data_IF_349879219553
#
_entry.id   IF_349879219553
#
_cell.length_a   1.000
_cell.length_b   1.000
_cell.length_c   1.000
_cell.angle_alpha   90.00
_cell.angle_beta   90.00
_cell.angle_gamma   90.00
#
_symmetry.space_group_name_H-M   'P 1'
#
loop_
_entity.id
_entity.type
_entity.pdbx_description
1 polymer ?
#
# COMPACT_ATOMS: atom_id res chain seq x y z
N UNK A 1 5.69 -1.41 15.32
CA UNK A 1 4.98 -0.39 15.97
C UNK A 1 4.68 0.84 15.40
N UNK A 2 3.77 1.30 14.71
CA UNK A 2 3.91 2.31 13.71
C UNK A 2 3.40 3.37 14.67
N UNK A 3 3.75 4.62 14.68
CA UNK A 3 3.10 5.74 15.74
C UNK A 3 1.91 6.58 15.08
N UNK A 4 0.74 5.22 15.33
CA UNK A 4 -0.80 6.09 14.79
C UNK A 4 -1.34 7.24 15.07
N UNK A 5 -0.58 8.38 15.91
CA UNK A 5 -1.29 9.73 15.38
C UNK A 5 -0.45 10.07 14.77
N UNK A 6 1.03 10.12 14.06
CA UNK A 6 1.06 10.34 11.98
C UNK A 6 0.56 10.03 11.21
N UNK A 7 -0.51 8.71 11.39
CA UNK A 7 -1.38 8.11 10.63
C UNK A 7 -2.80 8.65 10.69
N UNK A 8 -3.01 10.16 11.13
CA UNK A 8 -4.27 10.81 11.24
C UNK A 8 -4.53 11.84 9.80
N UNK A 9 -6.04 11.59 9.65
CA UNK A 9 -6.00 12.26 8.45
C UNK A 9 -5.54 13.63 8.24
N UNK A 10 -5.27 14.24 9.38
CA UNK A 10 -5.08 15.58 9.12
C UNK A 10 -3.50 15.74 9.48
N UNK A 11 -2.40 14.65 10.04
CA UNK A 11 -1.07 14.50 9.60
C UNK A 11 -0.57 14.46 8.13
N UNK A 12 -1.52 13.35 7.61
CA UNK A 12 -1.51 13.01 6.39
C UNK A 12 -1.64 14.08 5.54
N UNK A 13 -2.57 15.32 5.81
CA UNK A 13 -3.05 16.23 5.19
C UNK A 13 -1.95 17.64 4.85
N UNK A 14 -0.78 17.11 5.86
CA UNK A 14 -0.39 18.39 6.59
C UNK A 14 1.04 17.84 5.87
N UNK A 15 1.64 16.76 5.91
CA UNK A 15 2.66 16.01 5.10
C UNK A 15 2.56 16.06 3.52
N UNK A 16 1.08 16.11 3.04
CA UNK A 16 1.28 16.01 1.51
C UNK A 16 1.24 17.43 1.33
N UNK A 17 0.96 18.38 2.14
CA UNK A 17 0.83 19.86 1.87
C UNK A 17 2.51 19.90 1.67
N UNK A 18 3.55 19.78 2.34
CA UNK A 18 5.02 20.24 2.92
C UNK A 18 5.48 19.74 1.23
N UNK A 19 4.96 18.30 0.57
CA UNK A 19 5.35 17.38 -0.50
C UNK A 19 4.79 18.59 -1.63
N UNK A 20 3.81 18.83 -1.53
CA UNK A 20 2.95 19.79 -2.73
C UNK A 20 4.05 21.25 -2.69
N UNK A 21 4.23 21.59 -1.98
CA UNK A 21 5.14 22.66 -1.93
C UNK A 21 6.88 22.26 -2.32
N UNK A 22 7.34 21.55 -1.74
CA UNK A 22 8.48 21.10 -2.04
C UNK A 22 8.82 20.34 -3.80
N UNK A 23 7.65 19.47 -4.35
CA UNK A 23 7.49 18.59 -5.59
C UNK A 23 6.22 18.76 -6.17
N UNK A 24 6.05 20.24 -6.97
CA UNK A 24 4.65 20.54 -7.49
C UNK A 24 4.16 19.68 -8.03
N UNK A 25 4.94 18.79 -9.39
CA UNK A 25 4.61 17.34 -9.77
C UNK A 25 4.22 15.96 -9.51
N UNK A 26 4.32 16.29 -8.14
CA UNK A 26 4.33 15.17 -7.25
C UNK A 26 2.39 14.40 -7.08
N UNK A 27 2.24 13.36 -7.40
CA UNK A 27 0.99 12.89 -7.05
C UNK A 27 1.05 12.90 -5.76
N UNK A 28 -0.17 13.07 -4.84
CA UNK A 28 -0.26 13.09 -3.58
C UNK A 28 -2.28 12.41 -3.26
N UNK A 29 -1.68 11.74 -2.14
CA UNK A 29 -3.35 10.84 -2.11
C UNK A 29 -3.77 12.29 -1.54
N UNK A 30 -5.15 11.87 -1.83
CA UNK A 30 -6.23 12.54 -1.36
C UNK A 30 -6.79 12.07 0.18
N UNK A 31 -7.41 13.41 1.01
CA UNK A 31 -7.95 12.79 2.37
C UNK A 31 -8.20 11.43 2.86
N UNK A 32 -7.90 10.77 4.08
CA UNK A 32 -8.36 10.07 4.06
C UNK A 32 -8.53 8.57 3.19
N UNK A 33 -7.19 8.53 1.83
CA UNK A 33 -6.79 7.79 0.65
C UNK A 33 -5.91 6.72 1.55
N UNK A 34 -6.63 5.56 1.18
CA UNK A 34 -6.24 4.07 1.26
C UNK A 34 -4.85 3.96 0.75
N UNK A 35 -5.19 4.18 -0.55
CA UNK A 35 -3.91 3.61 -1.63
C UNK A 35 -4.23 5.42 -2.53
N UNK A 36 -3.07 5.09 -3.24
CA UNK A 36 -3.11 6.11 -4.36
C UNK A 36 -2.07 5.61 -5.92
N UNK A 37 -2.39 5.88 -6.64
CA UNK A 37 -1.51 5.81 -7.79
C UNK A 37 -0.06 6.88 -7.35
N UNK A 38 0.69 5.95 -8.20
CA UNK A 38 2.44 6.55 -8.09
C UNK A 38 3.11 6.71 -9.55
N UNK A 39 3.83 7.57 -9.61
CA UNK A 39 4.84 7.58 -10.78
C UNK A 39 6.49 7.42 -9.89
N UNK A 40 7.18 7.22 -10.39
CA UNK A 40 8.67 7.11 -9.76
C UNK A 40 8.93 8.06 -8.73
N UNK A 41 8.79 9.58 -9.18
CA UNK A 41 8.82 10.40 -8.03
C UNK A 41 7.75 10.84 -7.27
N UNK A 42 6.32 10.52 -6.91
CA UNK A 42 5.73 10.12 -6.15
C UNK A 42 5.74 8.52 -5.27
N UNK A 43 6.85 7.86 -5.87
CA UNK A 43 6.85 6.44 -5.26
C UNK A 43 7.75 6.74 -4.44
N UNK A 44 8.76 7.74 -5.07
CA UNK A 44 9.73 8.20 -4.07
C UNK A 44 9.39 9.01 -2.61
N UNK A 45 8.71 9.57 -2.39
CA UNK A 45 7.78 10.50 -1.56
C UNK A 45 6.92 9.41 -0.54
N UNK A 46 6.35 8.55 -1.75
CA UNK A 46 5.30 8.01 -0.28
C UNK A 46 5.35 7.79 0.71
N UNK A 47 6.69 6.78 1.13
CA UNK A 47 6.85 6.70 2.75
C UNK A 47 7.22 7.98 3.69
N UNK A 48 7.47 9.51 3.30
CA UNK A 48 7.15 10.71 4.09
C UNK A 48 5.99 10.76 3.92
N UNK A 49 5.22 10.13 3.21
CA UNK A 49 3.53 10.34 3.80
C UNK A 49 2.57 9.12 4.19
N UNK A 50 3.82 8.60 4.43
CA UNK A 50 3.28 7.01 5.71
C UNK A 50 2.35 6.10 4.54
N UNK A 51 3.28 6.16 3.17
CA UNK A 51 2.52 4.84 2.39
C UNK A 51 4.06 3.85 1.99
N UNK A 52 3.65 2.87 1.46
CA UNK A 52 4.48 1.97 1.02
C UNK A 52 4.43 1.76 -0.83
N UNK A 53 5.23 2.46 -1.47
CA UNK A 53 5.08 2.18 -2.75
C UNK A 53 4.91 0.67 -3.34
N UNK A 54 4.12 -0.16 -3.82
CA UNK A 54 4.23 -1.32 -4.26
C UNK A 54 3.82 -1.11 -6.01
N UNK A 55 4.83 -1.57 -6.29
CA UNK A 55 4.29 -1.16 -7.95
C UNK A 55 3.98 0.01 -8.44
N UNK A 56 2.73 0.06 -8.99
CA UNK A 56 2.04 1.71 -9.68
C UNK A 56 1.19 2.10 -8.12
N UNK A 57 1.01 1.35 -7.52
CA UNK A 57 0.28 2.04 -5.98
C UNK A 57 1.05 2.14 -5.29
N UNK A 58 0.80 3.50 -4.29
CA UNK A 58 1.40 3.77 -2.79
C UNK A 58 0.10 3.13 -2.02
N UNK A 59 0.32 1.87 -0.46
CA UNK A 59 -1.11 1.85 0.07
C UNK A 59 -0.52 2.28 1.50
N UNK A 60 -1.14 2.82 2.35
CA UNK A 60 -0.90 3.16 3.67
C UNK A 60 -0.43 2.19 4.85
N UNK A 61 0.93 2.25 4.93
CA UNK A 61 1.67 1.42 5.89
C UNK A 61 0.80 0.55 6.70
N UNK A 62 -0.15 1.48 7.70
CA UNK A 62 -1.17 0.26 8.74
C UNK A 62 -2.03 -0.71 8.48
N UNK A 63 -2.31 -0.72 6.58
CA UNK A 63 -3.13 -1.66 5.75
C UNK A 63 -2.27 -2.21 5.40
N UNK A 64 -0.84 -2.15 4.75
CA UNK A 64 0.28 -3.33 4.43
C UNK A 64 0.15 -3.97 5.85
N UNK A 65 0.64 -3.56 7.03
CA UNK A 65 0.58 -4.32 8.11
C UNK A 65 -0.46 -5.55 8.40
N UNK A 66 -1.65 -4.76 8.28
CA UNK A 66 -2.63 -5.73 8.54
C UNK A 66 -2.59 -6.40 7.40
N UNK A 67 -2.36 -6.61 6.01
CA UNK A 67 -2.09 -7.28 4.90
C UNK A 67 -1.42 -8.68 6.01
N UNK A 68 -0.11 -8.34 5.59
CA UNK A 68 0.93 -8.98 6.24
C UNK A 68 0.51 -9.83 7.43
N UNK A 69 0.22 -9.44 8.41
CA UNK A 69 -0.49 -10.29 9.98
C UNK A 69 -1.44 -11.29 9.35
N UNK A 70 -2.05 -11.13 8.48
CA UNK A 70 -3.34 -11.67 7.86
C UNK A 70 -3.01 -12.84 7.29
N UNK A 71 -2.07 -12.24 6.82
CA UNK A 71 -1.54 -13.30 5.13
C UNK A 71 -0.47 -14.19 5.71
N UNK A 72 0.35 -14.08 7.07
CA UNK A 72 1.29 -14.69 7.69
C UNK A 72 0.91 -16.07 8.38
N UNK A 73 -0.15 -16.28 8.77
CA UNK A 73 0.02 -17.37 9.47
C UNK A 73 -1.32 -18.38 8.33
N UNK A 74 -1.06 -18.71 7.26
CA UNK A 74 -1.58 -19.05 5.82
C UNK A 74 -1.03 -20.13 5.44
N UNK A 75 -0.89 -21.04 5.51
CA UNK A 75 -0.05 -22.41 5.12
C UNK A 75 -0.23 -22.04 3.41
N UNK A 76 0.83 -22.18 2.91
CA UNK A 76 1.19 -21.87 0.87
C UNK A 76 0.87 -22.95 0.32
N UNK A 77 -0.03 -23.27 -0.89
CA UNK A 77 -0.33 -21.89 -1.72
C UNK A 77 -2.03 -21.81 -0.57
N UNK A 78 -1.89 -20.46 -0.24
CA UNK A 78 -3.43 -20.39 -0.08
C UNK A 78 -4.69 -19.47 -1.09
N UNK A 79 -5.91 -19.43 -0.80
CA UNK A 79 -6.84 -18.59 -1.00
C UNK A 79 -6.46 -17.12 -0.52
N UNK A 80 -6.64 -16.05 -1.65
CA UNK A 80 -6.72 -14.69 -0.93
C UNK A 80 -8.01 -14.35 -0.28
N UNK A 81 -7.53 -14.13 0.87
CA UNK A 81 -9.01 -13.53 2.33
C UNK A 81 -9.82 -12.44 1.09
N UNK A 82 -11.02 -12.58 1.45
CA UNK A 82 -11.99 -11.43 0.30
C UNK A 82 -11.56 -10.11 0.80
N UNK A 83 -11.36 -9.88 2.47
CA UNK A 83 -11.17 -8.74 2.86
C UNK A 83 -9.56 -8.10 2.28
N UNK A 84 -8.58 -8.77 1.90
CA UNK A 84 -7.34 -8.21 1.55
C UNK A 84 -7.24 -6.92 0.32
N UNK A 85 -8.40 -7.50 -0.41
CA UNK A 85 -8.46 -6.12 -1.51
C UNK A 85 -9.25 -5.29 -0.99
N UNK A 86 -10.01 -5.05 -0.22
CA UNK A 86 -10.85 -4.13 0.49
C UNK A 86 -9.53 -3.06 1.35
N UNK A 87 -8.94 -3.88 2.50
CA UNK A 87 -7.72 -2.94 2.91
C UNK A 87 -6.91 -2.60 2.10
N UNK A 88 -6.37 -3.13 0.93
CA UNK A 88 -5.24 -2.44 -0.20
C UNK A 88 -6.14 -1.15 -0.60
N UNK A 89 -7.13 -0.99 -0.64
CA UNK A 89 -7.87 -0.26 -1.59
C UNK A 89 -7.59 -0.33 -3.04
N UNK A 90 -7.03 -1.48 -3.87
CA UNK A 90 -6.80 -1.09 -4.92
C UNK A 90 -7.84 -1.92 -5.99
N UNK A 91 -8.00 -1.46 -7.23
CA UNK A 91 -8.76 -2.05 -8.13
C UNK A 91 -8.48 -3.54 -8.44
N UNK A 92 -9.56 -4.44 -8.71
CA UNK A 92 -8.94 -5.74 -9.12
C UNK A 92 -7.85 -5.72 -9.84
N UNK A 93 -7.86 -5.37 -11.17
CA UNK A 93 -6.98 -5.61 -12.38
C UNK A 93 -5.00 -4.85 -11.56
N UNK A 94 -5.40 -4.36 -10.69
CA UNK A 94 -3.90 -3.87 -10.24
C UNK A 94 -3.42 -4.76 -8.67
N UNK A 95 -4.43 -5.59 -7.76
CA UNK A 95 -3.77 -6.59 -6.89
C UNK A 95 -2.92 -7.26 -6.82
N UNK A 96 -2.77 -8.19 -8.26
CA UNK A 96 -1.90 -9.11 -8.48
C UNK A 96 -0.25 -8.42 -8.41
N UNK A 97 -0.46 -7.47 -9.10
CA UNK A 97 0.88 -6.44 -9.22
C UNK A 97 1.35 -6.35 -7.86
N UNK A 98 0.00 -5.82 -6.84
CA UNK A 98 0.53 -5.06 -5.57
C UNK A 98 0.93 -6.05 -4.54
N UNK A 99 -0.01 -7.64 -4.56
CA UNK A 99 0.66 -8.75 -4.02
C UNK A 99 2.01 -8.83 -4.46
N UNK A 100 2.43 -8.96 -5.89
CA UNK A 100 3.83 -8.92 -6.07
C UNK A 100 4.50 -8.35 -5.53
N UNK A 101 4.45 -6.98 -5.54
CA UNK A 101 5.35 -6.02 -4.91
C UNK A 101 5.34 -6.33 -3.87
N UNK A 102 4.74 -6.75 -2.62
CA UNK A 102 4.27 -7.28 -1.16
C UNK A 102 4.86 -8.74 -1.41
N UNK A 103 5.81 -9.39 -2.62
CA UNK A 103 6.76 -10.42 -1.97
C UNK A 103 5.89 -11.87 -2.26
N UNK A 104 4.80 -11.40 -2.95
CA UNK A 104 4.14 -13.15 -2.65
C UNK A 104 3.77 -13.10 -4.36
N UNK A 105 3.97 -14.53 -4.81
CA UNK A 105 3.85 -14.90 -6.10
C UNK A 105 2.21 -15.95 -6.18
N UNK A 106 2.06 -15.86 -7.44
CA UNK A 106 0.62 -16.19 -7.69
C UNK A 106 0.85 -17.88 -8.48
N UNK A 107 0.53 -18.79 -8.84
CA UNK A 107 0.62 -19.86 -9.86
C UNK A 107 -0.78 -21.07 -9.81
N UNK A 108 -1.14 -21.74 -10.10
CA UNK A 108 -2.22 -22.53 -9.99
C UNK A 108 -3.30 -22.66 -9.34
N UNK A 109 -2.42 -23.00 -8.03
CA UNK A 109 -2.75 -23.88 -6.42
C UNK A 109 -3.27 -22.88 -5.78
N UNK A 110 -2.51 -21.47 -5.88
CA UNK A 110 -2.91 -20.16 -5.00
C UNK A 110 -1.77 -19.11 -4.84
N UNK A 111 -1.95 -18.70 -3.63
CA UNK A 111 -1.09 -17.66 -3.48
C UNK A 111 0.32 -17.96 -2.68
N UNK A 112 1.18 -17.63 -2.79
CA UNK A 112 2.83 -18.14 -1.76
C UNK A 112 3.38 -17.22 -1.23
N UNK A 113 4.35 -16.88 -0.14
CA UNK A 113 5.62 -16.19 -0.51
C UNK A 113 6.61 -16.01 -1.68
N UNK A 114 6.82 -15.30 -1.84
CA UNK A 114 7.88 -15.02 -2.94
C UNK A 114 9.35 -15.57 -2.38
N UNK A 115 10.15 -16.23 -2.07
CA UNK A 115 11.29 -17.02 -1.83
C UNK A 115 12.25 -15.54 -1.32
#
# INVERSE_FOLDING_TARGET
>A
MYARPLLTSEALARRALLVALAERDARLPKPGAVSYPVNERSAALAPALGFVPLGPQAVRADLVERVLEALGPLEPPFALPAQVRSWLGVPQKRLDRVLRALGYRRDASGWSPAA
#
